data_IF_189465194189
#
_entry.id   IF_189465194189
#
_cell.length_a   1.000
_cell.length_b   1.000
_cell.length_c   1.000
_cell.angle_alpha   90.00
_cell.angle_beta   90.00
_cell.angle_gamma   90.00
#
_symmetry.space_group_name_H-M   'P 1'
#
loop_
_entity.id
_entity.type
_entity.pdbx_description
1 polymer ?
#
# COMPACT_ATOMS: atom_id res chain seq x y z
N UNK A 1 -14.87 9.13 8.50
CA UNK A 1 -14.67 7.73 9.09
C UNK A 1 -13.44 6.75 8.38
N UNK A 2 -12.75 6.20 9.72
CA UNK A 2 -11.24 5.66 9.02
C UNK A 2 -11.72 4.01 8.73
N UNK A 3 -10.69 3.79 7.12
CA UNK A 3 -10.55 2.43 6.60
C UNK A 3 -10.57 1.33 7.61
N UNK A 4 -10.33 1.32 8.90
CA UNK A 4 -9.90 0.40 9.93
C UNK A 4 -11.50 -0.05 9.88
N UNK A 5 -12.57 0.44 9.56
CA UNK A 5 -13.92 0.09 9.77
C UNK A 5 -14.30 -0.69 9.25
N UNK A 6 -13.60 -0.99 7.74
CA UNK A 6 -13.83 -1.70 6.73
C UNK A 6 -13.12 -3.11 6.72
N UNK A 7 -11.65 -2.83 7.27
CA UNK A 7 -11.03 -4.09 7.01
C UNK A 7 -11.41 -5.29 8.68
N UNK A 8 -12.64 -5.56 8.58
CA UNK A 8 -13.11 -6.04 9.48
C UNK A 8 -12.70 -7.72 9.42
N UNK A 9 -11.62 -7.72 9.06
CA UNK A 9 -10.91 -9.12 8.82
C UNK A 9 -9.68 -9.12 10.59
N UNK A 10 -9.82 -8.61 11.59
CA UNK A 10 -9.49 -8.90 12.75
C UNK A 10 -10.53 -9.52 13.90
N UNK A 11 -11.38 -9.93 13.71
CA UNK A 11 -12.00 -10.89 14.47
C UNK A 11 -12.63 -11.81 14.35
N UNK A 12 -12.58 -12.35 13.20
CA UNK A 12 -13.99 -13.40 12.93
C UNK A 12 -13.14 -14.43 11.79
N UNK A 13 -13.32 -15.31 12.21
CA UNK A 13 -13.74 -16.90 10.97
C UNK A 13 -14.21 -16.62 9.84
N UNK A 14 -14.40 -15.70 8.71
CA UNK A 14 -15.51 -15.85 8.02
C UNK A 14 -15.12 -16.61 6.55
N UNK A 15 -16.20 -17.17 5.94
CA UNK A 15 -16.15 -18.22 4.63
C UNK A 15 -15.22 -17.70 3.96
N UNK A 16 -14.94 -17.85 2.92
CA UNK A 16 -14.11 -17.37 1.57
C UNK A 16 -15.43 -16.86 0.48
N UNK A 17 -16.54 -17.32 0.52
CA UNK A 17 -17.40 -16.41 -0.28
C UNK A 17 -17.85 -15.38 0.25
N UNK A 18 -17.86 -15.26 1.44
CA UNK A 18 -18.15 -13.87 2.22
C UNK A 18 -17.21 -12.76 2.37
N UNK A 19 -15.98 -13.64 2.77
CA UNK A 19 -14.28 -12.40 1.81
C UNK A 19 -14.83 -11.77 0.51
N UNK A 20 -15.32 -12.20 -0.24
CA UNK A 20 -15.01 -12.51 -2.10
C UNK A 20 -16.30 -11.05 -1.91
N UNK A 21 -17.13 -11.28 -1.05
CA UNK A 21 -17.80 -10.13 -1.43
C UNK A 21 -17.90 -9.01 0.03
N UNK A 22 -16.66 -9.08 0.56
CA UNK A 22 -16.51 -7.79 1.16
C UNK A 22 -15.38 -6.66 0.29
N UNK A 23 -15.15 -5.43 0.40
CA UNK A 23 -14.02 -4.76 0.07
C UNK A 23 -12.88 -5.02 0.16
N UNK A 24 -12.18 -5.35 -1.01
CA UNK A 24 -10.70 -5.26 -1.19
C UNK A 24 -10.48 -4.14 -1.17
N UNK A 25 -9.14 -3.58 -0.52
CA UNK A 25 -8.20 -2.51 -1.01
C UNK A 25 -7.42 -2.47 -2.31
N UNK A 26 -7.78 -1.64 -3.25
CA UNK A 26 -6.68 -1.27 -4.49
C UNK A 26 -5.23 -1.25 -3.69
N UNK A 27 -4.54 -2.31 -3.54
CA UNK A 27 -2.95 -2.03 -3.55
C UNK A 27 -2.08 -2.16 -4.54
N UNK A 28 -1.30 -0.90 -4.48
CA UNK A 28 0.31 -0.93 -4.79
C UNK A 28 1.30 -1.54 -3.66
N UNK A 29 1.99 -2.32 -4.25
CA UNK A 29 3.06 -2.94 -3.38
C UNK A 29 4.28 -2.68 -4.50
N UNK A 30 5.31 -1.52 -3.71
CA UNK A 30 5.97 -0.82 -4.35
C UNK A 30 7.46 -1.17 -3.78
N UNK A 31 8.30 -1.98 -4.49
CA UNK A 31 9.66 -2.76 -3.95
C UNK A 31 10.98 -2.27 -4.78
N UNK A 32 11.70 -1.33 -4.51
CA UNK A 32 12.93 -1.19 -5.06
C UNK A 32 13.38 -2.53 -5.76
N UNK A 33 14.48 -1.91 -6.94
CA UNK A 33 14.90 -3.42 -7.74
C UNK A 33 15.89 -3.67 -7.30
N UNK A 34 16.54 -3.43 -5.97
CA UNK A 34 17.42 -3.68 -5.54
C UNK A 34 17.36 -4.69 -3.73
N UNK A 35 18.09 -5.27 -3.47
CA UNK A 35 17.76 -6.04 -2.19
C UNK A 35 18.31 -4.76 -0.71
N UNK A 36 17.85 -4.72 0.01
CA UNK A 36 18.25 -4.33 1.41
C UNK A 36 20.04 -4.31 1.45
N UNK A 37 20.63 -3.66 1.64
CA UNK A 37 21.95 -3.89 2.18
C UNK A 37 22.75 -3.76 0.22
N UNK A 38 21.96 -3.16 -0.74
CA UNK A 38 23.24 -3.20 -1.81
C UNK A 38 23.56 -1.59 -1.92
N UNK A 39 24.54 -1.29 -2.49
CA UNK A 39 25.35 -0.21 -2.77
C UNK A 39 24.64 1.02 -3.45
N UNK A 40 23.79 0.64 -4.00
CA UNK A 40 22.97 1.68 -4.75
C UNK A 40 21.48 1.67 -4.01
N UNK A 41 20.90 0.74 -2.65
CA UNK A 41 20.15 0.92 -2.38
C UNK A 41 19.21 1.87 -2.30
N UNK A 42 19.70 2.89 -0.91
CA UNK A 42 19.15 4.57 -1.09
C UNK A 42 18.40 5.56 -1.83
N UNK A 43 19.36 5.26 -3.40
CA UNK A 43 19.04 5.83 -4.57
C UNK A 43 17.89 4.85 -4.75
N UNK A 44 17.64 3.87 -5.31
CA UNK A 44 16.38 2.91 -5.58
C UNK A 44 15.01 3.13 -4.79
N UNK A 45 15.34 3.41 -3.56
CA UNK A 45 14.38 3.28 -2.18
C UNK A 45 13.98 5.01 -2.54
N UNK A 46 14.48 6.03 -2.22
CA UNK A 46 14.56 7.07 -2.83
C UNK A 46 13.46 6.86 -4.38
N UNK A 47 13.73 6.40 -5.13
CA UNK A 47 12.74 6.37 -6.50
C UNK A 47 11.35 5.61 -6.22
N UNK A 48 11.29 4.72 -5.60
CA UNK A 48 10.46 3.57 -4.84
C UNK A 48 9.27 4.20 -4.04
N UNK A 49 9.78 5.35 -3.32
CA UNK A 49 9.34 6.34 -2.37
C UNK A 49 8.81 7.73 -3.18
N UNK A 50 9.64 8.02 -4.39
CA UNK A 50 8.72 8.95 -5.14
C UNK A 50 7.85 8.45 -6.20
N UNK A 51 7.75 7.00 -6.53
CA UNK A 51 6.57 6.37 -7.18
C UNK A 51 5.29 6.10 -6.35
N UNK A 52 5.76 6.07 -4.96
CA UNK A 52 5.00 5.85 -4.14
C UNK A 52 4.01 7.99 -3.79
N UNK A 53 4.90 8.46 -3.27
CA UNK A 53 4.01 9.41 -3.83
C UNK A 53 3.59 10.52 -4.79
N UNK A 54 3.84 9.62 -5.91
CA UNK A 54 2.96 9.80 -7.39
C UNK A 54 1.39 9.16 -7.12
N UNK A 55 1.32 7.88 -6.93
CA UNK A 55 0.27 7.55 -6.37
C UNK A 55 -0.30 8.22 -5.22
N UNK A 56 -0.06 8.63 -4.07
CA UNK A 56 -0.58 8.98 -3.39
C UNK A 56 -1.56 10.19 -3.60
N UNK A 57 -0.89 11.17 -4.44
CA UNK A 57 -1.19 12.11 -5.19
C UNK A 57 -2.42 12.19 -6.23
N UNK A 58 -2.02 10.82 -7.17
CA UNK A 58 -3.03 10.44 -8.36
C UNK A 58 -4.22 10.07 -7.62
N UNK A 59 -4.47 9.30 -6.53
CA UNK A 59 -5.46 9.56 -5.34
C UNK A 59 -6.04 10.75 -4.69
N UNK A 60 -5.51 11.65 -4.37
CA UNK A 60 -5.93 12.74 -4.12
C UNK A 60 -6.79 14.07 -5.01
N UNK A 61 -5.70 14.04 -6.09
CA UNK A 61 -6.43 14.88 -6.94
C UNK A 61 -7.26 14.29 -8.74
N UNK A 62 -6.60 13.33 -8.73
CA UNK A 62 -7.45 12.62 -10.31
C UNK A 62 -8.62 11.93 -9.52
N UNK A 63 -8.53 10.96 -8.33
CA UNK A 63 -9.85 10.39 -7.66
C UNK A 63 -10.61 11.47 -6.50
N UNK A 64 -10.38 12.29 -6.70
CA UNK A 64 -10.70 13.16 -5.44
C UNK A 64 -10.54 12.64 -4.23
N UNK A 65 -9.90 11.29 -3.79
CA UNK A 65 -10.03 10.67 -2.67
C UNK A 65 -9.18 11.89 -1.32
N UNK A 66 -9.96 11.66 -0.33
CA UNK A 66 -9.81 12.22 1.37
C UNK A 66 -8.53 11.05 1.37
N UNK A 67 -7.19 11.69 2.58
CA UNK A 67 -6.36 11.09 3.61
C UNK A 67 -6.45 10.01 3.68
N UNK A 68 -8.08 10.09 4.93
CA UNK A 68 -8.16 8.57 5.31
C UNK A 68 -9.03 7.53 4.76
N UNK A 69 -8.92 7.57 3.02
CA UNK A 69 -9.36 6.82 2.17
C UNK A 69 -7.72 6.26 1.70
N UNK A 70 -6.52 6.75 2.30
CA UNK A 70 -5.41 6.28 1.39
C UNK A 70 -4.55 5.70 3.12
N UNK A 71 -4.47 4.34 2.93
CA UNK A 71 -3.37 3.95 3.67
C UNK A 71 -1.95 3.72 3.38
N UNK A 72 -1.11 4.28 3.63
CA UNK A 72 0.30 3.84 3.79
C UNK A 72 0.91 3.00 4.45
N UNK A 73 1.51 1.64 4.63
CA UNK A 73 2.48 1.19 5.14
C UNK A 73 3.60 0.38 4.56
N UNK A 74 4.10 0.65 5.15
CA UNK A 74 6.12 0.20 5.62
C UNK A 74 6.27 -0.84 6.11
N UNK A 75 7.35 -1.72 5.89
CA UNK A 75 7.64 -3.37 6.66
C UNK A 75 9.26 -2.99 7.12
N UNK A 76 9.53 -3.66 7.81
CA UNK A 76 11.37 -3.60 8.53
C UNK A 76 11.87 -3.59 7.12
N UNK A 77 11.30 -4.60 6.02
CA UNK A 77 12.19 -4.80 4.46
C UNK A 77 12.27 -3.56 3.79
N UNK A 78 12.24 -3.47 2.46
CA UNK A 78 12.32 -2.64 1.51
C UNK A 78 10.85 -2.01 1.00
N UNK A 79 9.95 -2.54 1.07
CA UNK A 79 8.48 -2.62 0.86
C UNK A 79 7.94 -1.66 1.42
N UNK A 80 7.00 -0.79 -0.05
CA UNK A 80 5.68 0.65 0.29
C UNK A 80 4.46 -0.18 -0.12
N UNK A 81 3.69 -0.06 0.82
CA UNK A 81 2.50 -0.36 0.13
C UNK A 81 1.11 0.88 0.43
N UNK A 82 0.69 0.99 -0.59
CA UNK A 82 -0.39 2.24 -0.93
C UNK A 82 -2.14 1.49 -1.06
N UNK A 83 -3.05 1.68 -0.29
CA UNK A 83 -4.42 1.26 -0.29
C UNK A 83 -5.46 1.80 -0.82
N UNK A 84 -6.07 2.08 -1.76
CA UNK A 84 -6.95 2.76 -1.27
C UNK A 84 -8.27 2.36 -1.58
N UNK A 85 -9.06 2.86 -0.54
CA UNK A 85 -10.40 2.37 -0.14
C UNK A 85 -11.59 2.22 -1.12
N UNK A 86 -12.07 1.06 -1.61
CA UNK A 86 -12.65 1.02 -2.76
C UNK A 86 -14.41 1.87 -2.89
N UNK A 87 -14.42 2.07 -1.43
CA UNK A 87 -15.83 3.30 -1.30
C UNK A 87 -15.69 4.31 -1.61
N UNK A 88 -13.85 5.05 -2.12
CA UNK A 88 -13.97 6.54 -2.56
C UNK A 88 -14.19 6.81 -3.54
N UNK A 89 -14.31 5.32 -4.81
CA UNK A 89 -14.51 5.47 -6.05
C UNK A 89 -15.64 4.86 -6.73
N UNK A 90 -16.74 4.35 -5.84
CA UNK A 90 -18.06 4.01 -5.80
C UNK A 90 -17.71 2.24 -6.32
N UNK A 91 -16.82 2.14 -5.92
CA UNK A 91 -16.62 0.01 -6.13
C UNK A 91 -17.70 -0.85 -5.47
N UNK A 92 -18.37 -1.95 -6.19
CA UNK A 92 -18.36 -2.82 -4.96
C UNK A 92 -17.86 -4.20 -4.99
N UNK A 93 -18.18 -4.94 -3.68
CA UNK A 93 -17.67 -6.27 -3.64
C UNK A 93 -18.03 -7.03 -5.07
N UNK A 94 -16.75 -7.73 -5.30
CA UNK A 94 -16.84 -8.82 -6.43
C UNK A 94 -15.44 -9.68 -6.58
N UNK A 95 -16.10 -10.89 -7.10
CA UNK A 95 -15.13 -12.05 -7.29
C UNK A 95 -14.19 -11.39 -8.26
N UNK A 96 -14.46 -10.85 -9.08
CA UNK A 96 -13.71 -9.96 -10.53
C UNK A 96 -12.81 -8.93 -9.75
N UNK A 97 -12.83 -8.19 -8.94
CA UNK A 97 -12.17 -7.22 -8.41
C UNK A 97 -10.55 -7.33 -8.58
N UNK A 98 -9.89 -8.17 -9.10
CA UNK A 98 -8.73 -8.39 -9.41
C UNK A 98 -8.32 -8.14 -10.92
N UNK A 99 -8.99 -8.39 -11.56
CA UNK A 99 -9.37 -8.17 -12.88
C UNK A 99 -9.75 -6.72 -13.08
N UNK A 100 -10.51 -5.96 -12.25
CA UNK A 100 -10.85 -4.91 -12.46
C UNK A 100 -9.48 -3.94 -11.86
N UNK A 101 -8.84 -4.25 -10.97
CA UNK A 101 -7.39 -3.66 -10.54
C UNK A 101 -6.60 -3.81 -11.64
N UNK A 102 -6.58 -4.96 -12.04
CA UNK A 102 -5.31 -4.93 -12.65
C UNK A 102 -6.02 -3.83 -14.31
N UNK A 103 -7.00 -3.63 -14.85
CA UNK A 103 -7.45 -2.47 -15.91
C UNK A 103 -7.41 -1.57 -14.79
N UNK A 104 -7.96 -0.68 -14.01
CA UNK A 104 -7.37 0.74 -13.39
C UNK A 104 -5.29 0.98 -12.79
N UNK A 105 -4.65 -0.35 -12.39
CA UNK A 105 -3.10 -0.43 -12.78
C UNK A 105 -2.59 0.19 -13.79
N UNK A 106 -3.31 -0.79 -14.99
CA UNK A 106 -2.81 0.06 -16.61
C UNK A 106 -3.15 1.43 -16.93
N UNK A 107 -4.00 2.03 -16.60
CA UNK A 107 -5.00 3.30 -16.97
C UNK A 107 -3.78 3.84 -15.83
N UNK A 108 -3.85 3.66 -14.89
CA UNK A 108 -2.81 4.28 -13.91
C UNK A 108 -1.05 4.72 -14.07
N UNK A 109 -0.64 3.44 -14.56
CA UNK A 109 0.92 3.38 -15.29
C UNK A 109 0.77 4.02 -17.01
N UNK A 110 0.38 3.96 -17.45
CA UNK A 110 -0.33 4.60 -18.46
C UNK A 110 0.02 6.16 -18.26
N UNK A 111 -0.75 6.97 -17.08
CA UNK A 111 -0.78 7.97 -16.44
C UNK A 111 0.69 8.54 -16.60
N UNK A 112 1.04 7.87 -15.43
CA UNK A 112 1.73 8.58 -14.40
C UNK A 112 3.26 7.43 -14.30
N UNK A 113 3.30 6.71 -15.30
CA UNK A 113 4.42 5.51 -15.22
C UNK A 113 5.11 5.54 -14.53
N UNK A 114 4.24 4.02 -14.00
CA UNK A 114 5.10 2.88 -12.87
C UNK A 114 6.11 1.97 -13.13
N UNK A 115 7.36 2.10 -12.28
CA UNK A 115 8.32 1.05 -12.46
C UNK A 115 8.62 0.04 -11.43
N UNK A 116 8.50 0.32 -10.06
CA UNK A 116 8.60 -0.58 -9.00
C UNK A 116 7.44 -0.82 -8.43
N UNK A 117 6.04 -1.30 -9.08
CA UNK A 117 4.99 -1.91 -8.14
C UNK A 117 4.99 -3.10 -9.28
N UNK A 118 4.79 -4.19 -7.66
CA UNK A 118 5.03 -5.42 -8.37
C UNK A 118 3.39 -6.08 -8.32
N UNK A 119 3.24 -5.87 -10.08
CA UNK A 119 1.96 -6.41 -10.91
C UNK A 119 1.12 -7.21 -10.51
N UNK A 120 2.42 -8.72 -9.74
CA UNK A 120 2.53 -9.68 -9.63
C UNK A 120 0.91 -10.28 -8.29
N UNK A 121 0.54 -9.16 -8.04
CA UNK A 121 -0.59 -9.31 -6.60
C UNK A 121 -1.77 -8.56 -7.46
N UNK A 122 -1.79 -8.31 -8.78
CA UNK A 122 -3.23 -8.63 -9.23
C UNK A 122 -3.61 -9.64 -10.25
N UNK A 123 -3.79 -10.81 -9.31
CA UNK A 123 -4.62 -11.66 -9.59
C UNK A 123 -5.58 -12.43 -9.04
N UNK A 124 -5.87 -13.48 -9.06
CA UNK A 124 -7.31 -13.98 -8.70
C UNK A 124 -6.98 -14.81 -6.89
N UNK A 125 -5.49 -15.19 -6.64
CA UNK A 125 -4.64 -15.31 -5.95
C UNK A 125 -3.84 -14.78 -5.34
N UNK A 126 -3.71 -13.33 -5.38
CA UNK A 126 -2.81 -12.03 -5.07
C UNK A 126 -2.82 -12.52 -3.74
N UNK A 127 -1.59 -12.46 -2.88
CA UNK A 127 -1.82 -11.90 -1.59
C UNK A 127 -1.17 -10.31 -1.12
N UNK A 128 -2.10 -10.34 -0.36
CA UNK A 128 -1.80 -8.94 0.57
C UNK A 128 -1.08 -9.35 1.80
N UNK A 129 -0.16 -7.87 2.53
CA UNK A 129 0.25 -8.44 3.67
C UNK A 129 -1.10 -6.86 4.05
N UNK A 130 -1.88 -7.62 4.94
CA UNK A 130 -2.34 -6.77 6.07
C UNK A 130 -1.80 -5.59 6.90
N UNK A 131 -2.35 -4.55 7.20
CA UNK A 131 -2.11 -3.74 8.73
C UNK A 131 -1.70 -4.74 10.06
N UNK A 132 -0.73 -4.30 10.42
CA UNK A 132 -0.25 -5.02 11.66
C UNK A 132 0.48 -6.77 11.65
N UNK A 133 0.20 -7.22 10.29
CA UNK A 133 1.01 -8.42 10.09
C UNK A 133 2.50 -8.13 10.46
N UNK A 134 3.21 -9.23 11.23
CA UNK A 134 4.49 -9.47 11.39
C UNK A 134 5.26 -10.14 10.37
N UNK A 135 6.66 -9.57 9.80
CA UNK A 135 7.17 -9.81 8.71
C UNK A 135 8.99 -9.26 8.69
N UNK A 136 9.75 -10.03 7.57
CA UNK A 136 11.00 -9.72 8.32
C UNK A 136 11.41 -8.96 9.58
N UNK A 137 11.44 -9.58 10.66
CA UNK A 137 11.56 -9.14 11.99
C UNK A 137 10.29 -8.22 12.87
N UNK A 138 9.86 -7.49 11.89
CA UNK A 138 8.50 -5.82 12.71
C UNK A 138 7.60 -6.11 12.04
N UNK A 139 6.76 -5.53 12.68
CA UNK A 139 4.95 -5.42 11.98
C UNK A 139 5.25 -4.49 11.11
N UNK A 140 3.85 -4.44 10.17
CA UNK A 140 3.48 -3.47 9.23
C UNK A 140 3.22 -2.42 9.41
N UNK A 141 3.52 -1.11 9.42
CA UNK A 141 3.50 0.52 10.30
C UNK A 141 2.36 1.00 9.39
N UNK A 142 1.74 1.90 9.72
CA UNK A 142 0.85 2.43 8.89
C UNK A 142 2.59 4.13 8.76
N UNK A 143 2.22 4.60 8.27
CA UNK A 143 2.17 6.01 8.17
C UNK A 143 1.44 7.30 7.39
N UNK A 144 1.81 8.45 7.61
CA UNK A 144 0.98 9.07 7.14
C UNK A 144 1.78 9.83 6.09
N UNK A 145 0.95 10.76 5.27
CA UNK A 145 1.32 11.02 3.87
C UNK A 145 2.86 12.29 4.41
N UNK A 146 2.99 12.54 5.75
CA UNK A 146 3.86 13.81 5.68
C UNK A 146 5.00 12.91 6.02
N UNK A 147 4.92 11.83 6.76
CA UNK A 147 5.76 11.06 6.89
C UNK A 147 6.51 10.24 5.51
N UNK A 148 5.75 9.66 4.83
CA UNK A 148 6.09 9.25 3.63
C UNK A 148 7.18 10.70 2.79
N UNK A 149 6.51 11.98 2.68
CA UNK A 149 7.42 12.93 2.43
C UNK A 149 8.89 12.87 2.90
N UNK A 150 8.71 12.76 4.30
CA UNK A 150 10.13 12.91 4.73
C UNK A 150 10.61 11.84 4.89
N UNK A 151 10.23 10.46 4.59
CA UNK A 151 10.96 9.52 3.92
C UNK A 151 12.00 9.37 2.31
N UNK A 152 11.21 10.07 1.57
CA UNK A 152 11.33 10.50 0.68
C UNK A 152 13.08 11.51 0.77
N UNK A 153 12.88 12.12 1.80
CA UNK A 153 13.78 13.08 2.21
C UNK A 153 15.16 12.59 2.21
N UNK A 154 15.04 11.83 3.62
CA UNK A 154 15.80 10.75 4.31
C UNK A 154 15.39 9.15 4.36
N UNK A 155 15.59 8.37 3.88
CA UNK A 155 15.11 7.17 3.64
C UNK A 155 15.56 6.41 5.00
N UNK A 156 16.65 6.56 6.03
CA UNK A 156 17.11 6.52 6.96
C UNK A 156 16.04 6.45 8.05
N UNK A 157 15.46 7.50 8.00
CA UNK A 157 14.33 8.02 8.98
C UNK A 157 13.11 6.76 9.39
N UNK A 158 13.29 5.84 8.52
CA UNK A 158 12.47 4.64 8.59
C UNK A 158 12.58 4.26 9.85
N UNK A 159 14.01 3.75 10.41
CA UNK A 159 13.97 3.63 11.77
C UNK A 159 13.58 3.84 12.52
N UNK A 160 12.81 5.35 12.80
CA UNK A 160 12.56 5.97 13.94
C UNK A 160 11.25 6.06 14.48
N UNK A 161 10.73 5.42 12.85
CA UNK A 161 9.38 5.17 12.62
C UNK A 161 8.91 3.14 13.27
N UNK A 162 10.44 3.13 14.23
CA UNK A 162 9.95 1.84 14.75
C UNK A 162 10.27 2.15 15.77
N UNK A 163 10.80 3.28 16.47
CA UNK A 163 10.67 3.69 17.96
C UNK A 163 9.57 4.13 18.32
N UNK A 164 8.81 4.88 18.15
CA UNK A 164 7.72 5.50 18.65
C UNK A 164 6.66 4.73 19.10
N UNK A 165 6.52 3.37 18.75
CA UNK A 165 5.48 2.66 19.37
C UNK A 165 5.62 1.23 20.48
N UNK A 166 6.88 1.15 20.85
CA UNK A 166 7.45 0.54 22.32
C UNK A 166 7.13 1.29 23.46
N UNK A 167 5.94 2.59 23.75
CA UNK A 167 5.44 3.41 24.69
C UNK A 167 3.85 3.45 24.26
N UNK A 168 3.60 2.76 23.65
CA UNK A 168 2.20 2.42 23.56
C UNK A 168 1.76 1.17 23.91
#
# INVERSE_FOLDING_TARGET
MSIQKYTSFLGEKTHREANEETYYPFLFEIEPKVKLGAKNFEEEYKKAIGEALRIVNYGKYELDMHEEDILILINNSRSIYIMFNPKSYGLKPSNKLYMIYREMYKIIDEEIGLQYVDTSIYNSYGLMKTPNSYYAGGYFRKITIEQLKKLYSNPWIKNNFYIYQKNL
#
